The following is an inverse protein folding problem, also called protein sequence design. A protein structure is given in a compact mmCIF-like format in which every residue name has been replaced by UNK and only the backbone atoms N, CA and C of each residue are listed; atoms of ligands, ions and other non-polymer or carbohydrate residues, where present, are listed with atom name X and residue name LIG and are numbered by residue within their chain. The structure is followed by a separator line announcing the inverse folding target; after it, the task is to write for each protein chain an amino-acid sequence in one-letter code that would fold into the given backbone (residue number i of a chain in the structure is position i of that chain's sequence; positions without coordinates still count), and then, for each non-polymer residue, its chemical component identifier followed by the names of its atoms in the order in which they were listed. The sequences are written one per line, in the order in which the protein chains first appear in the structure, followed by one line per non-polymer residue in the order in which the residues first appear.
data_IF_050607310729
#
_entry.id   IF_050607310729
#
_cell.length_a   1.000
_cell.length_b   1.000
_cell.length_c   1.000
_cell.angle_alpha   90.00
_cell.angle_beta   90.00
_cell.angle_gamma   90.00
#
_symmetry.space_group_name_H-M   'P 1'
#
loop_
_entity.id
_entity.type
_entity.pdbx_description
1 polymer ?
#
# COMPACT_ATOMS: atom_id res chain seq x y z
N UNK A 1 -11.06 36.11 6.94
CA UNK A 1 -11.10 35.31 8.69
C UNK A 1 -9.65 34.94 8.71
N UNK A 2 -9.60 34.19 10.35
CA UNK A 2 -8.95 34.28 11.06
C UNK A 2 -8.52 32.37 10.32
N UNK A 3 -8.97 31.98 9.65
CA UNK A 3 -9.74 30.28 9.43
C UNK A 3 -8.17 30.02 9.20
N UNK A 4 -6.68 29.96 7.81
CA UNK A 4 -6.05 29.41 7.35
C UNK A 4 -4.66 29.59 8.42
N UNK A 5 -5.10 31.05 9.63
CA UNK A 5 -4.27 30.60 10.72
C UNK A 5 -4.91 29.52 11.83
N UNK A 6 -5.81 29.37 11.72
CA UNK A 6 -6.33 28.30 12.31
C UNK A 6 -5.89 26.96 11.89
N UNK A 7 -5.91 26.64 10.99
CA UNK A 7 -5.70 25.28 9.96
C UNK A 7 -3.96 25.27 10.24
N UNK A 8 -2.89 26.38 10.52
CA UNK A 8 -1.92 26.29 10.18
C UNK A 8 -1.30 26.08 11.95
N UNK A 9 -2.23 26.61 12.98
CA UNK A 9 -1.88 26.05 14.00
C UNK A 9 -2.09 24.77 14.77
N UNK A 10 -3.78 23.95 14.06
CA UNK A 10 -3.87 22.86 14.24
C UNK A 10 -2.55 21.80 13.90
N UNK A 11 -2.28 22.39 11.89
CA UNK A 11 -0.87 21.33 12.01
C UNK A 11 0.17 21.64 12.20
N UNK A 12 0.83 22.36 12.72
CA UNK A 12 1.88 22.65 13.47
C UNK A 12 1.57 21.93 14.82
N UNK A 13 0.80 22.50 15.85
CA UNK A 13 0.79 21.20 16.73
C UNK A 13 0.54 19.74 16.55
N UNK A 14 -0.09 19.54 15.36
CA UNK A 14 -0.01 17.82 15.44
C UNK A 14 1.81 17.17 14.43
N UNK A 15 1.87 18.07 13.56
CA UNK A 15 3.60 18.13 12.99
C UNK A 15 4.65 18.01 14.66
N UNK A 16 4.60 18.82 15.70
CA UNK A 16 5.78 18.76 16.51
C UNK A 16 6.02 16.88 16.93
N UNK A 17 5.50 16.50 16.59
CA UNK A 17 5.56 15.20 17.06
C UNK A 17 5.79 14.12 15.87
N UNK A 18 5.42 14.53 14.83
CA UNK A 18 4.69 13.46 13.89
C UNK A 18 6.02 12.89 13.26
N UNK A 19 7.29 12.98 13.67
CA UNK A 19 8.48 11.68 12.92
C UNK A 19 8.57 10.45 13.91
N UNK A 20 8.37 11.25 15.51
CA UNK A 20 8.32 9.84 16.40
C UNK A 20 6.85 9.23 16.26
N UNK A 21 6.12 9.71 15.72
CA UNK A 21 4.72 9.11 16.11
C UNK A 21 4.38 8.21 15.05
N UNK A 22 5.17 8.59 13.71
CA UNK A 22 5.06 7.74 12.32
C UNK A 22 6.04 6.15 13.20
N UNK A 23 7.41 6.25 13.74
CA UNK A 23 7.80 5.79 14.05
C UNK A 23 7.29 4.67 14.82
N UNK A 24 6.36 5.55 15.83
CA UNK A 24 5.99 4.28 17.00
C UNK A 24 5.03 3.70 16.54
N UNK A 25 3.84 4.13 15.56
CA UNK A 25 2.76 3.22 15.08
C UNK A 25 3.00 2.07 14.32
N UNK A 26 4.41 2.51 13.90
CA UNK A 26 5.00 1.13 12.91
C UNK A 26 5.40 -0.08 13.37
N UNK A 27 6.36 0.33 15.07
CA UNK A 27 7.09 -0.55 15.53
C UNK A 27 6.45 -0.87 16.55
N UNK A 28 5.95 -2.29 16.83
CA UNK A 28 6.46 -3.48 16.36
C UNK A 28 5.27 -4.11 15.14
N UNK A 29 5.66 -4.44 13.92
CA UNK A 29 5.04 -5.03 13.25
C UNK A 29 5.11 -6.35 12.36
N UNK A 30 4.43 -6.86 11.43
CA UNK A 30 5.43 -7.89 10.92
C UNK A 30 6.31 -8.40 10.27
N UNK A 31 7.57 -7.33 10.33
CA UNK A 31 9.09 -7.65 10.38
C UNK A 31 9.78 -7.98 11.58
N UNK A 32 8.86 -8.05 12.83
CA UNK A 32 9.00 -7.89 14.33
C UNK A 32 8.51 -8.55 15.04
N UNK A 33 8.43 -10.14 14.50
CA UNK A 33 7.36 -11.05 14.87
C UNK A 33 7.78 -11.84 16.15
N UNK A 34 8.86 -12.16 17.05
CA UNK A 34 8.99 -12.25 18.15
C UNK A 34 8.82 -10.98 19.41
N UNK A 35 9.02 -9.65 18.85
CA UNK A 35 8.67 -7.91 19.30
C UNK A 35 7.57 -7.83 19.40
N UNK A 36 6.79 -8.05 18.25
CA UNK A 36 5.20 -8.04 18.19
C UNK A 36 4.56 -8.91 19.07
N UNK A 37 4.61 -10.19 19.46
CA UNK A 37 3.88 -11.09 20.34
C UNK A 37 4.24 -10.85 21.93
N UNK A 38 5.33 -10.05 22.04
CA UNK A 38 5.88 -9.60 23.20
C UNK A 38 4.99 -8.00 23.08
N UNK A 39 4.93 -7.70 22.46
CA UNK A 39 3.89 -6.46 22.93
C UNK A 39 2.43 -6.40 22.64
N UNK A 40 2.20 -7.52 22.17
CA UNK A 40 1.00 -7.66 22.61
C UNK A 40 0.37 -8.18 23.51
N UNK A 41 1.00 -8.84 24.42
CA UNK A 41 1.24 -9.59 25.43
C UNK A 41 1.21 -7.95 26.42
N UNK A 42 2.03 -6.93 26.40
CA UNK A 42 2.17 -6.10 27.46
C UNK A 42 0.86 -4.96 27.00
N UNK A 43 0.24 -4.54 25.95
CA UNK A 43 -0.53 -3.94 25.08
C UNK A 43 -2.17 -4.37 25.48
N UNK A 44 -2.69 -5.47 25.85
CA UNK A 44 -3.65 -6.42 26.56
C UNK A 44 -3.35 -7.32 27.52
N UNK A 45 -2.63 -6.71 28.94
CA UNK A 45 -2.76 -7.69 29.77
C UNK A 45 -3.50 -8.50 30.32
N UNK A 46 -3.88 -9.83 30.15
CA UNK A 46 -4.90 -11.01 30.53
C UNK A 46 -3.87 -11.82 30.89
N UNK A 47 -4.32 -12.62 32.23
CA UNK A 47 -4.14 -14.12 32.74
C UNK A 47 -5.35 -14.97 31.94
N UNK A 48 -4.37 -15.80 31.31
CA UNK A 48 -5.38 -16.63 30.95
C UNK A 48 -5.20 -17.80 31.33
N UNK A 49 -6.42 -18.98 31.41
CA UNK A 49 -6.69 -20.18 32.33
C UNK A 49 -5.74 -20.76 31.26
N UNK A 50 -4.93 -22.09 31.84
CA UNK A 50 -3.93 -23.09 31.39
C UNK A 50 -4.60 -23.53 29.94
N UNK A 51 -5.99 -23.64 29.99
CA UNK A 51 -6.14 -24.21 28.48
C UNK A 51 -6.34 -22.75 27.25
N UNK A 52 -6.67 -21.71 27.83
CA UNK A 52 -6.53 -20.77 26.90
C UNK A 52 -5.46 -20.43 26.22
N UNK A 53 -4.12 -20.04 27.41
CA UNK A 53 -2.66 -20.24 27.36
C UNK A 53 -2.25 -21.81 26.65
N UNK A 54 -2.60 -22.80 26.44
CA UNK A 54 -2.35 -23.82 25.81
C UNK A 54 -2.08 -23.01 23.66
N UNK A 55 -3.38 -22.73 24.16
CA UNK A 55 -4.29 -22.18 22.41
C UNK A 55 -2.96 -21.30 21.85
N UNK A 56 -3.44 -19.86 23.30
CA UNK A 56 -1.77 -18.98 23.10
C UNK A 56 -0.76 -19.10 22.52
N UNK A 57 0.01 -20.44 22.96
CA UNK A 57 1.28 -20.95 23.24
C UNK A 57 1.13 -21.06 21.45
N UNK A 58 0.23 -22.54 21.24
CA UNK A 58 -0.03 -22.37 19.62
C UNK A 58 -0.15 -21.46 18.54
N UNK A 59 -1.11 -20.56 18.56
CA UNK A 59 -1.14 -19.35 18.05
C UNK A 59 0.29 -18.38 17.99
N UNK A 60 1.22 -18.39 18.68
CA UNK A 60 2.59 -18.11 18.73
C UNK A 60 3.72 -18.88 18.19
N UNK A 61 3.70 -19.98 18.26
CA UNK A 61 4.28 -21.31 17.54
C UNK A 61 4.25 -20.73 15.74
N UNK A 62 2.62 -20.82 15.68
CA UNK A 62 2.06 -20.35 14.50
C UNK A 62 2.92 -19.75 13.49
N UNK A 63 2.92 -18.03 14.35
CA UNK A 63 3.10 -17.08 14.35
C UNK A 63 4.45 -16.81 13.76
N UNK A 64 5.63 -17.42 14.64
CA UNK A 64 6.82 -17.50 14.32
C UNK A 64 7.42 -18.58 13.82
N UNK A 65 6.73 -19.20 12.78
CA UNK A 65 7.32 -20.99 12.26
C UNK A 65 7.53 -20.12 11.02
N UNK A 66 7.56 -19.21 10.44
CA UNK A 66 8.29 -18.78 9.34
C UNK A 66 9.67 -17.55 9.68
N UNK A 67 9.46 -17.36 10.50
CA UNK A 67 10.88 -16.02 11.13
C UNK A 67 12.13 -16.10 10.67
N UNK A 68 12.51 -14.94 10.41
CA UNK A 68 13.92 -15.17 10.31
C UNK A 68 14.91 -13.97 10.74
N UNK A 69 15.23 -15.00 11.98
CA UNK A 69 15.86 -13.87 13.52
C UNK A 69 16.86 -13.21 12.47
N UNK A 70 17.64 -13.45 11.97
CA UNK A 70 18.67 -12.60 11.43
C UNK A 70 17.53 -11.19 10.59
N UNK A 71 16.73 -11.68 9.63
CA UNK A 71 16.09 -10.27 9.46
C UNK A 71 15.40 -9.31 10.34
N UNK A 72 14.83 -9.97 11.35
CA UNK A 72 14.02 -9.70 13.06
C UNK A 72 15.09 -8.07 13.42
N UNK A 73 16.25 -9.23 13.70
CA UNK A 73 17.44 -8.71 14.05
C UNK A 73 17.89 -6.99 13.61
N UNK A 74 17.70 -7.06 12.25
CA UNK A 74 18.51 -5.64 11.50
C UNK A 74 17.17 -4.65 11.75
N UNK A 75 15.41 -5.42 11.62
CA UNK A 75 15.05 -4.50 11.37
C UNK A 75 14.50 -3.78 12.37
N UNK A 76 15.04 -4.77 13.88
CA UNK A 76 15.17 -3.81 15.38
C UNK A 76 15.78 -2.52 15.36
N UNK A 77 17.14 -3.12 14.59
CA UNK A 77 18.39 -2.40 14.69
C UNK A 77 17.76 -0.93 13.78
N UNK A 78 17.47 -1.37 12.38
CA UNK A 78 16.42 0.18 11.80
C UNK A 78 16.04 0.71 12.67
N UNK A 79 14.86 0.33 13.20
CA UNK A 79 13.95 1.38 14.27
C UNK A 79 14.99 1.54 15.05
N UNK A 80 15.83 1.23 15.73
CA UNK A 80 16.52 2.07 16.70
C UNK A 80 17.50 2.96 16.02
N UNK A 81 17.82 2.86 14.98
CA UNK A 81 18.52 3.79 14.42
C UNK A 81 17.59 5.02 14.10
N UNK A 82 16.22 4.63 13.46
CA UNK A 82 15.05 6.06 13.51
C UNK A 82 14.84 6.62 14.81
N UNK A 83 14.83 6.13 16.05
CA UNK A 83 14.90 6.46 16.97
C UNK A 83 15.32 7.42 17.24
N UNK A 84 16.64 7.13 17.27
CA UNK A 84 17.85 8.03 17.39
C UNK A 84 18.65 9.03 16.72
N UNK A 85 17.81 9.07 15.30
CA UNK A 85 17.58 10.27 14.35
C UNK A 85 16.65 11.33 14.40
N UNK A 86 15.94 10.61 15.59
CA UNK A 86 14.47 12.10 15.27
C UNK A 86 15.21 13.08 16.03
N UNK A 87 14.40 14.28 15.32
CA UNK A 87 14.43 15.71 15.87
C UNK A 87 14.65 16.27 16.92
N UNK A 88 15.26 16.78 17.57
CA UNK A 88 14.88 17.14 18.95
C UNK A 88 13.83 17.58 19.55
N UNK A 89 13.37 17.88 20.24
CA UNK A 89 11.96 17.58 20.98
C UNK A 89 10.63 16.16 20.29
N UNK A 90 11.40 15.37 19.36
CA UNK A 90 10.66 14.41 19.21
C UNK A 90 11.28 12.87 19.54
N UNK A 91 12.00 12.87 20.88
CA UNK A 91 12.84 11.90 21.23
C UNK A 91 12.02 11.09 22.06
N UNK A 92 11.65 9.49 21.94
CA UNK A 92 10.98 8.62 22.62
C UNK A 92 11.85 7.88 23.78
N UNK A 93 11.56 8.41 24.52
CA UNK A 93 11.81 8.02 26.07
C UNK A 93 12.49 6.84 25.95
N UNK A 94 11.63 5.67 25.86
CA UNK A 94 11.74 3.84 25.84
C UNK A 94 12.74 3.81 25.77
N UNK A 95 13.37 4.80 24.10
CA UNK A 95 15.05 4.23 23.46
C UNK A 95 16.23 5.13 24.12
N UNK A 96 15.71 6.62 24.58
CA UNK A 96 16.78 7.30 25.42
C UNK A 96 16.74 6.96 26.44
N UNK A 97 16.33 6.80 27.54
CA UNK A 97 16.16 6.08 29.05
C UNK A 97 17.22 4.63 29.03
N UNK A 98 17.62 3.84 27.83
CA UNK A 98 18.67 2.84 27.61
C UNK A 98 19.63 3.13 26.77
N UNK A 99 19.56 4.25 25.92
CA UNK A 99 20.59 4.20 24.72
C UNK A 99 21.34 5.91 24.59
N UNK A 100 20.38 6.41 25.43
CA UNK A 100 21.07 8.26 25.00
C UNK A 100 22.01 8.75 25.19
N UNK A 101 22.61 7.96 26.70
CA UNK A 101 23.55 7.81 27.39
C UNK A 101 25.01 7.65 26.37
N UNK A 102 24.53 6.79 25.31
CA UNK A 102 25.68 6.41 24.32
C UNK A 102 25.85 7.32 23.09
N UNK A 103 26.42 7.20 22.52
CA UNK A 103 26.89 7.86 21.38
C UNK A 103 27.60 6.92 20.12
N UNK A 104 27.26 7.53 18.92
CA UNK A 104 28.07 6.79 18.03
C UNK A 104 28.27 5.41 17.57
N UNK A 105 28.93 4.65 17.73
CA UNK A 105 29.73 3.19 17.67
C UNK A 105 29.31 2.50 19.15
N UNK A 106 29.62 3.43 20.06
CA UNK A 106 28.85 2.53 21.49
C UNK A 106 27.41 2.73 21.63
N UNK A 107 26.68 3.11 20.91
CA UNK A 107 25.24 3.32 20.60
C UNK A 107 24.53 2.26 20.03
N UNK A 108 25.63 2.16 18.72
CA UNK A 108 25.34 1.18 17.61
C UNK A 108 25.27 -0.04 18.49
N UNK A 109 26.29 -0.69 18.82
CA UNK A 109 26.41 -1.98 19.63
C UNK A 109 26.00 -2.46 20.75
N UNK A 110 25.15 -1.50 21.33
CA UNK A 110 24.27 -1.51 22.62
C UNK A 110 22.79 -1.60 21.70
N UNK A 111 22.29 -1.14 21.16
CA UNK A 111 21.03 -0.99 20.42
C UNK A 111 21.08 -2.80 19.42
N UNK A 112 22.68 -2.96 19.00
CA UNK A 112 22.53 -4.40 18.28
C UNK A 112 22.61 -5.41 18.89
N UNK A 113 23.28 -5.38 20.25
CA UNK A 113 23.10 -6.25 21.25
C UNK A 113 21.54 -6.36 21.91
N UNK A 114 20.66 -5.48 22.26
CA UNK A 114 19.26 -5.25 22.59
C UNK A 114 18.58 -6.22 21.67
N UNK A 115 18.57 -6.21 20.19
CA UNK A 115 18.23 -6.35 19.03
C UNK A 115 18.20 -7.89 19.25
N UNK A 116 19.51 -8.45 18.97
CA UNK A 116 19.95 -9.65 19.12
C UNK A 116 19.12 -10.44 20.30
N UNK A 117 19.38 -10.31 21.59
CA UNK A 117 18.77 -10.21 22.21
C UNK A 117 17.31 -10.42 22.59
N UNK A 118 16.70 -9.88 21.47
CA UNK A 118 15.15 -9.74 21.42
C UNK A 118 15.08 -11.09 20.27
N UNK A 119 15.54 -11.52 19.25
CA UNK A 119 15.51 -11.87 17.65
C UNK A 119 16.54 -13.21 18.08
N UNK A 120 17.24 -13.45 18.45
CA UNK A 120 18.33 -14.54 18.30
C UNK A 120 18.55 -15.37 19.87
N UNK A 121 17.97 -14.23 20.44
CA UNK A 121 18.30 -14.79 22.33
C UNK A 121 17.52 -16.54 22.32
N UNK A 122 17.85 -16.79 23.98
CA UNK A 122 17.36 -17.61 24.29
C UNK A 122 15.99 -17.55 25.15
N UNK A 123 15.63 -16.66 25.86
CA UNK A 123 15.15 -16.43 26.37
C UNK A 123 13.64 -16.11 25.92
N UNK A 124 13.66 -15.44 24.92
CA UNK A 124 11.98 -15.26 24.06
C UNK A 124 11.21 -16.06 23.13
N UNK A 125 11.74 -17.10 23.54
CA UNK A 125 10.48 -18.57 23.18
C UNK A 125 9.15 -18.63 23.06
N UNK A 126 8.41 -19.25 22.48
CA UNK A 126 7.00 -19.31 22.38
C UNK A 126 6.46 -19.34 23.93
N UNK A 127 7.11 -20.13 24.49
CA UNK A 127 6.84 -20.81 26.01
C UNK A 127 7.07 -19.73 26.97
N UNK A 128 8.10 -18.73 26.74
CA UNK A 128 8.16 -17.55 27.59
C UNK A 128 7.61 -16.60 27.11
N UNK A 129 6.90 -16.32 25.95
CA UNK A 129 5.89 -14.87 25.50
C UNK A 129 4.72 -15.46 26.17
N UNK A 130 3.74 -16.98 25.82
CA UNK A 130 2.45 -17.42 26.00
C UNK A 130 2.98 -17.64 27.80
N UNK A 131 3.91 -17.38 28.51
CA UNK A 131 3.79 -17.60 30.20
C UNK A 131 3.50 -15.81 30.54
N UNK A 132 3.94 -15.21 29.76
CA UNK A 132 3.17 -13.60 29.90
C UNK A 132 1.98 -13.32 30.09
N UNK A 133 1.00 -14.13 29.60
CA UNK A 133 -0.23 -14.49 30.29
C UNK A 133 -0.28 -15.18 31.09
N UNK A 134 0.26 -15.43 31.90
CA UNK A 134 -0.06 -16.17 32.99
C UNK A 134 0.58 -15.80 33.96
N UNK A 135 0.09 -16.28 35.61
CA UNK A 135 0.88 -15.63 37.16
C UNK A 135 2.54 -15.61 36.83
N UNK A 136 3.00 -14.03 37.05
CA UNK A 136 3.96 -13.98 37.28
C UNK A 136 5.17 -14.30 38.01
N UNK A 137 6.21 -14.58 37.61
CA UNK A 137 7.57 -14.97 39.24
C UNK A 137 7.56 -13.18 39.57
N UNK A 138 7.95 -12.97 40.39
CA UNK A 138 8.72 -12.38 41.12
C UNK A 138 10.54 -12.55 40.37
N UNK A 139 10.81 -12.77 39.84
CA UNK A 139 11.99 -13.04 39.79
C UNK A 139 12.98 -12.10 38.74
N UNK A 140 13.47 -11.56 39.10
CA UNK A 140 14.05 -10.27 38.23
C UNK A 140 14.85 -11.64 37.25
N UNK A 141 14.18 -10.95 35.67
CA UNK A 141 15.28 -11.11 34.76
C UNK A 141 15.82 -9.97 33.63
N UNK A 142 17.13 -9.30 33.52
CA UNK A 142 17.26 -8.29 32.85
C UNK A 142 16.36 -8.14 31.31
N UNK A 143 16.85 -9.35 30.52
CA UNK A 143 16.46 -9.39 29.54
C UNK A 143 15.06 -9.53 29.12
N UNK A 144 14.27 -10.18 30.24
CA UNK A 144 12.68 -10.21 30.28
C UNK A 144 12.24 -8.25 30.47
N UNK A 145 12.85 -8.19 31.56
CA UNK A 145 11.97 -6.76 32.51
C UNK A 145 12.32 -5.45 31.02
N UNK A 146 13.94 -5.50 30.91
CA UNK A 146 14.15 -4.58 29.80
C UNK A 146 12.84 -4.57 28.39
N UNK A 147 13.27 -5.86 27.82
CA UNK A 147 12.49 -5.51 27.00
C UNK A 147 10.73 -5.97 27.45
N UNK A 148 10.33 -5.74 28.48
CA UNK A 148 9.17 -5.40 28.92
C UNK A 148 8.82 -3.90 29.17
N UNK A 149 10.14 -3.40 29.71
CA UNK A 149 9.80 -1.65 29.54
C UNK A 149 9.76 -1.14 28.74
N UNK A 150 10.50 -1.56 27.41
CA UNK A 150 10.63 -1.23 26.17
C UNK A 150 9.11 -1.28 25.29
N UNK A 151 8.77 -2.12 25.94
CA UNK A 151 6.91 -2.49 25.32
C UNK A 151 6.10 -1.92 25.77
N UNK A 152 6.03 -1.31 27.14
CA UNK A 152 5.06 -0.33 28.08
C UNK A 152 5.60 0.71 27.41
N UNK A 153 6.41 1.27 27.25
CA UNK A 153 6.83 3.01 26.45
C UNK A 153 6.44 2.90 25.57
N UNK A 154 6.44 1.95 24.25
CA UNK A 154 5.68 1.92 23.22
C UNK A 154 4.43 2.13 23.36
N UNK A 155 3.65 1.24 24.12
CA UNK A 155 2.82 1.06 24.39
C UNK A 155 1.90 3.06 24.93
N UNK A 156 2.50 3.10 25.50
CA UNK A 156 2.46 4.44 26.08
C UNK A 156 2.49 5.59 25.45
N UNK A 157 3.16 5.94 24.39
CA UNK A 157 3.85 6.72 23.24
C UNK A 157 2.53 6.19 21.89
N UNK A 158 2.06 4.99 22.17
CA UNK A 158 0.84 4.92 20.75
C UNK A 158 -0.12 5.65 21.32
N UNK A 159 -0.59 5.26 22.78
CA UNK A 159 -1.58 5.63 23.20
C UNK A 159 -2.23 7.65 23.28
N UNK A 160 -0.30 7.75 23.76
CA UNK A 160 -0.19 9.56 23.71
C UNK A 160 -0.44 10.04 21.79
N UNK A 161 0.13 8.98 21.11
CA UNK A 161 0.20 9.59 19.68
C UNK A 161 -1.30 8.99 18.94
N UNK A 162 -2.24 8.60 20.08
CA UNK A 162 -3.48 8.53 19.55
C UNK A 162 -4.71 9.09 20.31
N UNK A 163 -4.08 9.71 21.16
CA UNK A 163 -4.97 11.20 22.27
C UNK A 163 -4.85 12.62 20.92
N UNK A 164 -3.28 12.82 20.62
CA UNK A 164 -3.28 13.69 19.91
C UNK A 164 -4.14 13.84 18.22
N UNK A 165 -3.88 12.71 18.56
CA UNK A 165 -4.27 12.27 16.67
C UNK A 165 -5.69 12.76 16.80
N UNK A 166 -6.75 12.15 17.74
CA UNK A 166 -8.01 12.53 18.20
C UNK A 166 -8.36 13.75 17.95
N UNK A 167 -7.35 15.03 18.94
CA UNK A 167 -7.30 16.24 19.28
C UNK A 167 -7.20 17.31 18.24
N UNK A 168 -6.89 16.23 17.38
CA UNK A 168 -6.23 17.08 15.87
C UNK A 168 -7.70 16.61 14.69
N UNK A 169 -8.10 15.70 14.82
CA UNK A 169 -9.18 15.16 14.17
C UNK A 169 -10.36 15.92 14.40
N UNK A 170 -10.79 16.31 16.04
CA UNK A 170 -11.62 17.15 16.54
C UNK A 170 -11.45 18.77 15.89
N UNK A 171 -10.62 19.12 15.98
CA UNK A 171 -10.36 19.99 15.44
C UNK A 171 -10.50 20.22 14.09
N UNK A 172 -9.77 19.71 12.88
CA UNK A 172 -9.23 20.01 11.38
C UNK A 172 -10.44 19.87 10.84
N UNK A 173 -11.64 19.01 11.12
CA UNK A 173 -12.55 18.52 10.36
C UNK A 173 -13.64 19.66 9.68
N UNK A 174 -14.35 20.31 11.00
CA UNK A 174 -14.63 21.80 11.17
C UNK A 174 -14.33 22.93 10.35
N UNK A 175 -12.23 22.85 10.81
CA UNK A 175 -11.84 24.00 9.68
C UNK A 175 -11.78 23.80 8.07
N UNK A 176 -11.63 22.57 7.75
CA UNK A 176 -11.67 21.76 6.55
C UNK A 176 -13.09 21.88 5.79
N UNK A 177 -13.95 21.73 6.52
CA UNK A 177 -15.73 22.12 6.17
C UNK A 177 -15.94 23.59 5.45
N UNK A 178 -14.98 24.26 6.67
CA UNK A 178 -15.46 26.31 6.61
C UNK A 178 -14.46 26.39 5.43
N UNK A 179 -13.53 25.89 5.06
CA UNK A 179 -11.93 26.26 4.16
C UNK A 179 -12.80 25.51 2.81
N UNK A 180 -13.52 24.66 2.38
CA UNK A 180 -14.02 24.13 1.24
C UNK A 180 -15.11 24.77 0.66
N UNK A 181 -15.98 25.38 1.75
CA UNK A 181 -16.80 25.99 1.66
C UNK A 181 -16.62 27.66 0.78
N UNK A 182 -15.77 28.28 0.96
CA UNK A 182 -15.01 29.38 1.18
C UNK A 182 -14.38 29.34 -0.10
N UNK A 183 -13.76 27.99 -0.52
CA UNK A 183 -13.17 27.72 -1.73
C UNK A 183 -13.82 27.25 -2.71
N UNK A 184 -15.39 26.92 -2.52
CA UNK A 184 -16.60 27.02 -3.08
C UNK A 184 -16.89 27.95 -4.39
N UNK A 185 -17.37 29.03 -3.30
CA UNK A 185 -17.98 30.61 -2.90
C UNK A 185 -17.02 31.08 -3.83
N UNK A 186 -15.23 31.07 -3.64
CA UNK A 186 -14.70 31.82 -4.14
C UNK A 186 -14.10 31.80 -5.48
N UNK A 187 -14.30 30.00 -6.02
CA UNK A 187 -14.24 30.04 -7.08
C UNK A 187 -15.88 29.86 -8.22
N UNK A 188 -16.67 30.18 -7.63
CA UNK A 188 -17.91 29.69 -8.25
C UNK A 188 -18.34 28.31 -8.77
N UNK A 189 -17.22 27.58 -7.97
CA UNK A 189 -17.58 25.74 -8.71
C UNK A 189 -17.68 25.03 -7.09
N UNK A 190 -18.72 23.87 -7.30
CA UNK A 190 -18.22 22.83 -6.01
C UNK A 190 -17.85 21.82 -6.22
N UNK A 191 -16.76 21.78 -5.63
CA UNK A 191 -15.36 20.69 -5.95
C UNK A 191 -15.87 19.24 -5.96
N UNK A 192 -15.35 18.37 -6.18
CA UNK A 192 -15.87 16.87 -6.21
C UNK A 192 -15.50 15.99 -4.82
N UNK A 193 -15.82 15.66 -3.77
CA UNK A 193 -15.23 15.56 -2.72
C UNK A 193 -14.13 14.28 -3.09
N UNK A 194 -13.27 14.63 -1.95
CA UNK A 194 -12.21 13.68 -1.74
C UNK A 194 -12.59 12.59 -1.73
N UNK A 195 -11.91 11.33 -2.28
CA UNK A 195 -12.23 9.49 -2.31
C UNK A 195 -12.11 9.17 -0.81
N UNK A 196 -13.08 8.36 -0.46
CA UNK A 196 -13.46 8.18 0.45
C UNK A 196 -14.08 6.41 1.20
N UNK A 197 -13.29 5.86 0.01
CA UNK A 197 -14.17 3.87 -0.44
C UNK A 197 -15.27 4.20 -0.76
N UNK A 198 -16.31 5.18 -1.31
CA UNK A 198 -17.55 5.48 -1.64
C UNK A 198 -17.35 5.07 -3.13
N UNK A 199 -18.66 4.38 -3.79
CA UNK A 199 -18.57 4.58 -5.63
C UNK A 199 -18.40 6.26 -5.89
N UNK A 200 -18.08 6.50 -6.93
CA UNK A 200 -17.73 7.22 -7.69
C UNK A 200 -17.63 7.45 -9.50
N UNK A 201 -17.41 8.44 -10.43
CA UNK A 201 -17.73 8.03 -11.87
C UNK A 201 -16.78 9.12 -12.35
N UNK A 202 -15.66 9.21 -13.15
CA UNK A 202 -14.90 9.94 -13.77
C UNK A 202 -15.54 9.43 -15.06
N UNK A 203 -15.31 10.33 -15.98
CA UNK A 203 -15.21 10.59 -17.37
C UNK A 203 -14.17 11.09 -18.47
N UNK A 204 -13.60 10.77 -19.52
CA UNK A 204 -12.97 11.67 -19.90
C UNK A 204 -12.64 10.69 -21.42
N UNK A 205 -11.93 11.04 -21.92
CA UNK A 205 -11.20 10.63 -23.56
C UNK A 205 -10.16 10.02 -23.68
N UNK A 206 -10.07 8.48 -24.56
CA UNK A 206 -8.83 7.77 -24.69
C UNK A 206 -7.93 9.09 -25.70
N UNK A 207 -6.97 9.34 -24.76
CA UNK A 207 -5.90 10.31 -25.50
C UNK A 207 -4.39 9.93 -24.94
N UNK A 208 -3.49 10.25 -25.95
CA UNK A 208 -2.08 10.01 -25.61
C UNK A 208 -1.75 11.28 -25.02
N UNK A 209 -0.25 11.81 -24.25
CA UNK A 209 0.59 12.53 -23.41
C UNK A 209 1.55 12.68 -23.94
N UNK A 210 2.11 13.91 -23.99
CA UNK A 210 3.91 14.10 -23.77
C UNK A 210 4.21 13.57 -23.02
N UNK A 211 5.18 12.91 -22.84
CA UNK A 211 5.87 12.78 -21.21
C UNK A 211 7.30 13.71 -20.91
N UNK A 212 7.54 13.70 -21.99
CA UNK A 212 8.45 15.02 -21.52
C UNK A 212 8.81 15.93 -23.57
N UNK A 213 9.69 16.69 -23.78
CA UNK A 213 10.15 17.14 -24.74
C UNK A 213 10.46 16.15 -26.06
N UNK A 214 9.80 16.59 -27.05
CA UNK A 214 9.72 15.38 -27.62
C UNK A 214 9.72 13.85 -28.24
N UNK A 215 8.88 13.72 -26.88
CA UNK A 215 8.41 12.14 -26.28
C UNK A 215 6.61 12.24 -26.28
N UNK A 216 6.11 11.95 -27.59
CA UNK A 216 4.44 11.65 -27.58
C UNK A 216 4.36 10.32 -26.97
N UNK A 217 3.60 9.47 -25.92
CA UNK A 217 2.86 8.65 -25.85
C UNK A 217 1.19 8.17 -26.53
N UNK A 218 1.77 7.52 -27.30
CA UNK A 218 0.24 7.18 -28.15
C UNK A 218 -1.16 6.30 -27.05
N UNK A 219 -1.83 6.91 -27.66
CA UNK A 219 -3.29 5.87 -26.75
C UNK A 219 -3.43 4.36 -26.39
N UNK A 220 -2.19 3.37 -27.16
CA UNK A 220 -2.85 2.41 -27.66
C UNK A 220 -1.37 1.58 -27.39
N UNK A 221 -1.22 0.46 -26.80
CA UNK A 221 -0.20 -0.44 -27.49
C UNK A 221 -0.88 -1.94 -27.86
N UNK A 222 0.41 -2.88 -28.38
CA UNK A 222 -0.13 -4.00 -29.26
C UNK A 222 0.33 -5.05 -28.63
N UNK A 223 -0.21 -5.95 -29.09
CA UNK A 223 0.89 -7.79 -29.14
C UNK A 223 2.22 -7.35 -29.38
N UNK A 224 2.24 -6.71 -30.39
CA UNK A 224 3.74 -6.34 -31.66
C UNK A 224 4.59 -5.70 -30.57
N UNK A 225 4.29 -4.22 -29.79
CA UNK A 225 5.17 -4.00 -28.44
C UNK A 225 4.84 -4.76 -27.12
N UNK A 226 4.58 -5.77 -27.11
CA UNK A 226 4.84 -6.63 -26.33
C UNK A 226 5.78 -7.45 -26.16
N UNK A 227 5.88 -8.55 -27.92
CA UNK A 227 6.59 -8.47 -28.22
C UNK A 227 8.17 -8.11 -28.28
N UNK A 228 8.35 -6.78 -28.76
CA UNK A 228 9.50 -6.05 -28.96
C UNK A 228 10.39 -6.39 -27.34
N UNK A 229 9.42 -6.36 -26.43
CA UNK A 229 10.38 -6.29 -24.96
C UNK A 229 10.28 -7.64 -24.46
N UNK A 230 9.89 -8.68 -25.17
CA UNK A 230 10.06 -9.60 -24.86
C UNK A 230 11.42 -10.34 -24.46
N UNK A 231 12.14 -10.87 -23.61
CA UNK A 231 13.92 -11.11 -22.79
C UNK A 231 13.76 -12.62 -23.10
N UNK A 232 12.42 -13.36 -22.56
CA UNK A 232 12.60 -14.49 -22.64
C UNK A 232 13.30 -14.81 -21.21
N UNK A 233 12.93 -13.96 -20.30
CA UNK A 233 13.36 -13.88 -18.52
C UNK A 233 12.31 -13.13 -17.73
N UNK A 234 12.11 -13.34 -16.65
CA UNK A 234 10.91 -12.99 -15.87
C UNK A 234 11.68 -11.55 -15.40
N UNK A 235 10.89 -10.23 -15.82
CA UNK A 235 9.34 -10.26 -15.97
C UNK A 235 8.79 -10.28 -16.93
N UNK A 236 9.84 -10.23 -18.50
CA UNK A 236 9.66 -9.90 -19.56
C UNK A 236 10.00 -11.54 -20.73
N UNK A 237 8.89 -12.21 -20.03
CA UNK A 237 9.09 -13.41 -20.99
C UNK A 237 8.00 -13.95 -21.36
N UNK A 238 7.55 -13.02 -22.29
CA UNK A 238 6.29 -13.75 -22.70
C UNK A 238 5.96 -14.78 -23.26
N UNK A 239 4.63 -15.72 -22.78
CA UNK A 239 4.39 -16.91 -23.36
C UNK A 239 4.48 -17.49 -24.91
N UNK A 240 5.32 -18.75 -25.12
CA UNK A 240 5.28 -19.05 -26.20
C UNK A 240 4.44 -19.07 -27.36
N UNK A 241 3.00 -19.17 -26.72
CA UNK A 241 1.42 -19.40 -27.45
C UNK A 241 1.08 -17.94 -27.64
N UNK A 242 1.48 -16.60 -27.31
CA UNK A 242 1.50 -15.71 -27.70
C UNK A 242 2.05 -15.38 -28.85
N UNK A 243 3.35 -15.31 -29.05
CA UNK A 243 4.44 -15.00 -30.38
C UNK A 243 3.49 -16.09 -31.01
N UNK A 244 2.83 -17.10 -31.34
CA UNK A 244 2.73 -18.46 -32.50
C UNK A 244 1.50 -17.22 -32.95
N UNK A 245 0.56 -17.13 -32.24
CA UNK A 245 -0.69 -16.53 -32.46
C UNK A 245 -0.56 -15.28 -33.12
N UNK A 246 0.44 -14.30 -33.04
CA UNK A 246 1.11 -13.33 -33.78
C UNK A 246 1.57 -13.63 -34.89
N UNK A 247 2.04 -14.53 -34.61
CA UNK A 247 2.96 -14.88 -35.85
C UNK A 247 1.97 -15.28 -37.41
N UNK A 248 0.83 -16.14 -36.63
CA UNK A 248 0.22 -16.66 -37.89
C UNK A 248 -1.07 -15.56 -37.72
N UNK A 249 -1.52 -14.56 -37.14
CA UNK A 249 -2.09 -13.74 -37.59
C UNK A 249 -4.01 -14.18 -37.12
N UNK A 250 -3.58 -15.14 -35.85
CA UNK A 250 -4.93 -15.72 -35.76
C UNK A 250 -5.63 -14.54 -34.49
N UNK A 251 -6.11 -13.44 -34.72
CA UNK A 251 -6.60 -12.53 -34.36
C UNK A 251 -8.43 -12.58 -33.85
N UNK A 252 -9.00 -13.74 -34.90
CA UNK A 252 -10.56 -13.64 -35.09
C UNK A 252 -10.93 -12.39 -35.25
N UNK A 253 -12.03 -12.22 -34.23
CA UNK A 253 -12.63 -10.52 -34.01
C UNK A 253 -12.03 -9.77 -33.33
N UNK A 254 -10.99 -9.97 -32.63
CA UNK A 254 -9.98 -9.10 -31.77
C UNK A 254 -9.21 -7.97 -32.44
N UNK A 255 -8.84 -8.34 -33.33
CA UNK A 255 -7.61 -7.88 -34.18
C UNK A 255 -7.87 -6.62 -34.64
N UNK A 256 -6.75 -5.58 -34.64
CA UNK A 256 -7.05 -4.23 -35.49
C UNK A 256 -5.45 -3.95 -35.63
N UNK A 257 -5.45 -4.29 -36.74
CA UNK A 257 -3.73 -3.61 -37.79
C UNK A 257 -3.18 -4.61 -37.64
N UNK A 258 -3.46 -5.78 -37.99
CA UNK A 258 -2.67 -6.98 -37.92
C UNK A 258 -1.92 -6.98 -36.54
N UNK A 259 -2.55 -6.84 -35.64
CA UNK A 259 -2.46 -7.48 -34.00
C UNK A 259 -3.70 -7.01 -32.85
N UNK A 260 -3.25 -7.42 -31.62
CA UNK A 260 -4.33 -7.00 -30.87
C UNK A 260 -4.05 -5.84 -30.00
N UNK A 261 -4.73 -5.26 -29.68
CA UNK A 261 -4.66 -3.82 -28.84
C UNK A 261 -4.51 -4.58 -27.58
N UNK A 262 -3.82 -4.02 -26.93
CA UNK A 262 -3.63 -4.62 -25.03
C UNK A 262 -3.54 -3.91 -24.10
N UNK A 263 -3.69 -2.51 -24.02
CA UNK A 263 -3.55 -1.72 -22.98
C UNK A 263 -4.08 -0.43 -23.66
N UNK A 264 -5.04 0.51 -22.99
CA UNK A 264 -5.21 2.18 -23.43
C UNK A 264 -4.66 3.04 -22.26
N UNK A 265 -4.63 4.32 -22.79
CA UNK A 265 -4.39 5.28 -21.99
C UNK A 265 -5.87 6.11 -22.12
N UNK A 266 -6.20 7.12 -21.03
CA UNK A 266 -7.37 7.88 -21.08
C UNK A 266 -7.35 9.04 -19.70
N UNK A 267 -8.10 10.29 -20.10
CA UNK A 267 -7.88 11.14 -19.03
C UNK A 267 -8.84 11.19 -18.05
N UNK A 268 -9.04 10.15 -17.49
CA UNK A 268 -10.13 9.49 -16.45
C UNK A 268 -9.55 10.00 -15.24
N UNK A 269 -10.18 10.58 -13.90
CA UNK A 269 -8.92 10.94 -12.70
C UNK A 269 -9.28 9.69 -11.83
N UNK A 270 -8.17 9.03 -11.73
CA UNK A 270 -8.33 7.92 -10.61
C UNK A 270 -7.29 7.78 -9.68
N UNK A 271 -7.66 7.00 -8.51
CA UNK A 271 -6.66 6.73 -7.22
C UNK A 271 -6.81 5.80 -7.25
N UNK A 272 -5.56 4.84 -5.77
CA UNK A 272 -5.80 3.78 -4.92
C UNK A 272 -7.49 3.28 -5.03
N UNK A 273 -7.89 2.19 -4.95
CA UNK A 273 -9.39 1.54 -5.01
C UNK A 273 -9.61 1.54 -6.35
N UNK A 274 -9.52 2.12 -7.50
CA UNK A 274 -10.08 1.53 -8.65
C UNK A 274 -9.81 0.76 -9.58
N UNK A 275 -8.44 -0.28 -8.99
CA UNK A 275 -8.14 -1.34 -9.76
C UNK A 275 -9.27 -2.38 -10.05
N UNK A 276 -9.82 -2.82 -11.01
CA UNK A 276 -11.34 -3.55 -11.47
C UNK A 276 -12.13 -2.73 -12.10
N UNK A 277 -11.83 -1.72 -11.82
CA UNK A 277 -13.21 -0.54 -12.58
C UNK A 277 -13.64 -0.66 -13.70
N UNK A 278 -15.03 -0.84 -14.55
CA UNK A 278 -14.94 -1.15 -16.01
C UNK A 278 -15.14 0.21 -16.18
N UNK A 279 -14.27 -0.01 -18.19
CA UNK A 279 -14.84 1.36 -18.28
C UNK A 279 -15.78 1.37 -19.68
N UNK A 280 -16.35 2.27 -19.31
CA UNK A 280 -17.63 1.99 -20.28
C UNK A 280 -17.35 3.19 -21.31
N UNK A 281 -17.61 2.93 -22.93
CA UNK A 281 -17.93 3.82 -24.23
C UNK A 281 -18.80 4.88 -23.85
N UNK A 282 -19.30 5.54 -24.97
CA UNK A 282 -20.96 6.26 -24.89
C UNK A 282 -21.74 5.71 -24.64
N UNK A 283 -22.01 4.84 -25.56
CA UNK A 283 -23.12 3.63 -25.02
C UNK A 283 -23.42 3.03 -24.02
N UNK A 284 -22.87 3.24 -23.04
CA UNK A 284 -22.31 2.29 -22.12
C UNK A 284 -22.06 1.08 -22.07
N UNK A 285 -21.44 0.32 -22.90
CA UNK A 285 -20.80 -1.01 -22.79
C UNK A 285 -18.97 -0.82 -22.89
N UNK A 286 -18.94 -1.75 -22.25
CA UNK A 286 -17.34 -2.00 -21.31
C UNK A 286 -16.52 -2.07 -22.24
N UNK A 287 -15.46 -1.48 -22.37
CA UNK A 287 -14.15 -1.43 -23.35
C UNK A 287 -13.47 -1.79 -22.40
N UNK A 288 -13.21 -1.66 -21.51
CA UNK A 288 -11.21 -2.12 -20.78
C UNK A 288 -12.27 -2.03 -18.95
N UNK A 289 -10.98 -2.18 -18.95
CA UNK A 289 -10.84 -2.64 -17.38
C UNK A 289 -9.40 -1.79 -16.65
N UNK A 290 -9.63 -0.97 -15.88
CA UNK A 290 -9.20 -0.26 -15.02
C UNK A 290 -7.77 -1.25 -13.97
N UNK A 291 -6.73 -0.32 -14.11
CA UNK A 291 -5.30 -1.54 -13.44
C UNK A 291 -4.71 -0.66 -13.27
N UNK A 292 -4.00 0.38 -13.35
CA UNK A 292 -2.69 1.07 -12.73
C UNK A 292 -3.21 2.30 -13.87
N UNK A 293 -2.24 3.53 -13.63
CA UNK A 293 -1.71 4.88 -13.62
C UNK A 293 -0.64 4.87 -14.10
N UNK A 294 -0.36 6.38 -15.17
CA UNK A 294 1.22 6.70 -15.48
C UNK A 294 1.69 7.03 -14.04
N UNK A 295 3.32 7.47 -14.61
CA UNK A 295 4.26 7.31 -13.66
C UNK A 295 3.80 9.41 -13.26
N UNK A 296 3.70 9.98 -13.69
CA UNK A 296 3.16 11.46 -13.55
C UNK A 296 1.38 11.37 -12.34
N UNK A 297 0.86 10.47 -13.13
CA UNK A 297 -0.23 9.96 -12.00
C UNK A 297 -0.16 9.65 -10.95
N UNK A 298 0.89 9.64 -9.95
CA UNK A 298 1.19 8.92 -8.91
C UNK A 298 1.07 10.21 -7.72
N UNK A 299 0.57 11.60 -8.25
CA UNK A 299 0.04 12.82 -7.73
C UNK A 299 -1.46 12.68 -7.66
N UNK A 300 -2.33 11.79 -7.97
CA UNK A 300 -3.13 11.87 -8.36
C UNK A 300 -4.10 12.62 -6.85
N UNK A 301 -3.92 11.51 -5.85
CA UNK A 301 -4.22 12.14 -4.50
C UNK A 301 -4.18 13.44 -4.00
N UNK A 302 -3.42 14.28 -4.98
CA UNK A 302 -3.49 15.65 -4.10
C UNK A 302 -3.50 16.42 -5.46
N UNK A 303 -3.36 16.00 -6.86
CA UNK A 303 -3.82 17.22 -7.83
C UNK A 303 -3.69 16.40 -9.10
N UNK A 304 -4.90 16.46 -10.14
CA UNK A 304 -4.87 16.06 -11.19
C UNK A 304 -4.33 16.93 -12.45
N UNK A 305 -3.36 16.77 -13.23
CA UNK A 305 -2.80 17.48 -14.36
C UNK A 305 -3.24 17.01 -15.54
N UNK A 306 -4.22 17.96 -16.26
CA UNK A 306 -4.90 17.40 -17.37
C UNK A 306 -3.74 17.04 -18.65
N UNK A 307 -2.78 17.28 -18.29
CA UNK A 307 -1.76 17.21 -19.86
C UNK A 307 -0.85 16.45 -19.71
N UNK A 308 -0.47 15.45 -18.21
CA UNK A 308 0.16 14.46 -18.12
C UNK A 308 -0.62 13.44 -17.28
N UNK A 309 -1.37 13.16 -16.71
CA UNK A 309 -1.99 12.21 -15.69
C UNK A 309 -3.18 11.61 -16.64
N UNK A 310 -3.00 9.92 -16.57
CA UNK A 310 -3.10 9.31 -17.56
C UNK A 310 -3.99 7.98 -16.67
N UNK A 311 -5.11 7.47 -16.57
CA UNK A 311 -5.61 5.70 -16.32
C UNK A 311 -4.94 4.98 -17.71
N UNK A 312 -4.46 3.94 -16.92
CA UNK A 312 -4.14 2.91 -18.08
C UNK A 312 -4.78 1.75 -17.62
N UNK A 313 -5.60 0.96 -18.56
CA UNK A 313 -6.31 0.32 -18.84
C UNK A 313 -6.40 -1.13 -19.52
N UNK A 314 -6.58 -1.90 -19.77
CA UNK A 314 -6.66 -3.24 -20.42
C UNK A 314 -7.76 -3.39 -21.18
N UNK A 315 -7.11 -3.04 -22.67
CA UNK A 315 -8.28 -3.36 -23.66
C UNK A 315 -9.40 -4.53 -23.59
N UNK A 316 -10.98 -4.30 -23.31
CA UNK A 316 -11.28 -5.66 -23.73
C UNK A 316 -11.11 -6.72 -24.96
N UNK A 317 -10.76 -6.23 -25.57
CA UNK A 317 -10.83 -7.19 -26.89
C UNK A 317 -9.30 -8.11 -26.69
N UNK A 318 -8.35 -7.25 -25.36
CA UNK A 318 -7.14 -8.38 -25.08
C UNK A 318 -7.82 -9.42 -24.05
N UNK A 319 -8.55 -8.79 -23.40
CA UNK A 319 -9.29 -10.29 -22.44
C UNK A 319 -9.81 -10.93 -22.94
N UNK A 320 -10.55 -10.33 -23.74
CA UNK A 320 -11.63 -11.91 -24.58
C UNK A 320 -10.46 -12.70 -25.74
N UNK A 321 -9.80 -12.01 -26.36
CA UNK A 321 -8.50 -12.61 -27.27
C UNK A 321 -7.95 -13.27 -26.28
N UNK A 322 -7.12 -13.02 -25.20
CA UNK A 322 -6.66 -14.10 -23.92
C UNK A 322 -8.10 -15.38 -23.49
N UNK A 323 -8.86 -15.25 -23.39
CA UNK A 323 -9.90 -16.05 -23.34
C UNK A 323 -10.11 -16.90 -24.14
N UNK A 324 -10.16 -16.36 -25.46
CA UNK A 324 -11.11 -17.40 -26.21
C UNK A 324 -9.53 -18.06 -27.34
N UNK A 325 -8.72 -17.33 -27.65
CA UNK A 325 -7.51 -17.67 -28.56
C UNK A 325 -6.26 -18.23 -27.50
N UNK A 326 -6.17 -17.32 -26.66
CA UNK A 326 -5.18 -18.23 -25.78
C UNK A 326 -5.34 -19.41 -24.65
N UNK A 327 -6.23 -19.21 -24.17
CA UNK A 327 -6.77 -19.99 -22.64
C UNK A 327 -8.03 -20.73 -23.43
N UNK A 328 -8.66 -21.20 -24.42
CA UNK A 328 -9.38 -21.92 -25.12
C UNK A 328 -10.39 -21.83 -24.59
N UNK A 329 -10.95 -20.78 -23.60
CA UNK A 329 -12.02 -20.97 -22.97
C UNK A 329 -13.44 -19.90 -23.46
N UNK A 330 -13.71 -20.40 -24.81
CA UNK A 330 -14.85 -19.87 -25.22
C UNK A 330 -16.14 -19.77 -24.86
N UNK A 331 -16.26 -20.84 -23.69
CA UNK A 331 -17.83 -20.95 -23.00
C UNK A 331 -18.10 -20.27 -22.53
N UNK A 332 -16.86 -19.19 -21.59
CA UNK A 332 -17.24 -17.88 -20.82
C UNK A 332 -17.97 -16.74 -22.18
N UNK A 333 -16.96 -16.70 -23.09
CA UNK A 333 -18.08 -15.69 -24.03
C UNK A 333 -18.99 -16.37 -24.57
N UNK A 334 -19.41 -16.89 -24.48
CA UNK A 334 -21.18 -17.73 -24.74
C UNK A 334 -21.75 -17.23 -24.02
N UNK A 335 -21.44 -16.80 -22.42
CA UNK A 335 -22.21 -16.45 -21.38
C UNK A 335 -22.51 -15.08 -21.76
N UNK A 336 -22.04 -14.00 -22.37
CA UNK A 336 -21.82 -12.98 -22.29
C UNK A 336 -22.62 -12.35 -23.71
N UNK A 337 -23.23 -11.26 -23.41
CA UNK A 337 -23.90 -10.47 -24.14
C UNK A 337 -22.83 -9.68 -25.03
N UNK A 338 -22.35 -9.91 -26.08
CA UNK A 338 -20.57 -9.11 -26.80
C UNK A 338 -21.76 -8.28 -27.94
N UNK A 339 -21.23 -6.83 -28.05
CA UNK A 339 -21.73 -5.81 -28.99
C UNK A 339 -20.79 -5.54 -29.67
N UNK A 340 -21.23 -4.42 -31.07
CA UNK A 340 -20.30 -3.87 -31.83
C UNK A 340 -19.06 -4.92 -32.68
N UNK A 341 -19.65 -6.51 -33.15
CA UNK A 341 -18.84 -7.16 -33.94
C UNK A 341 -18.92 -6.17 -35.68
N UNK A 342 -17.75 -6.45 -35.84
CA UNK A 342 -17.84 -6.49 -37.35
C UNK A 342 -18.34 -6.75 -37.91
N UNK A 343 -19.05 -6.02 -38.84
CA UNK A 343 -20.01 -6.60 -39.88
C UNK A 343 -19.01 -7.48 -41.41
N UNK A 344 -19.11 -8.83 -40.53
CA UNK A 344 -18.48 -9.71 -42.19
C UNK A 344 -18.60 -9.03 -43.29
N UNK A 345 -17.83 -8.34 -43.83
CA UNK A 345 -17.66 -8.86 -45.37
C UNK A 345 -18.37 -9.83 -46.00
N UNK A 346 -19.21 -9.77 -46.61
CA UNK A 346 -19.74 -10.71 -47.37
C UNK A 346 -19.07 -11.27 -48.01
N UNK A 347 -18.04 -12.43 -48.24
CA UNK A 347 -17.58 -12.71 -49.53
C UNK A 347 -18.44 -12.28 -51.05
N UNK A 348 -17.64 -11.73 -51.45
CA UNK A 348 -18.21 -11.74 -53.02
C UNK A 348 -17.80 -13.28 -53.35
N UNK A 349 -19.26 -13.17 -54.35
CA UNK A 349 -19.16 -14.56 -54.97
C UNK A 349 -19.04 -14.09 -56.31
#
# INVERSE_FOLDING_TARGET
GTLLKQIAEASAESNASAFRDVIIRRIPDSTTPVFRQIFEAVIRPQMLPDAEREKKLAEIRDALKSREPVYEREMLKFFFSAFAELPEGQQFSGAEDRFGSLKGQARRDAEAKFAAGIAEGDYWTPENIAALYGPRTMEYRPERDDVLALASALRDARNEASARAAAFAARIDRLRLLYQQGMAEMKGTTPYPDANLTLRFTYGNVKGYNSREAEFRSPFTTIRGMLEKDTGVMPFDAPQRIKDLQAAGDFGRFGSGGSVVVNFISTTDIIGGNSGSPIFNGAGEQVGIVFDSNFEGLGNDFYYDPEKNRTISVDIRFVLFVTEKFGRAGWILDEMKLTGQPKTRAAAK
#
